data_IF_100272880603
#
_entry.id   IF_100272880603
#
_cell.length_a   1.000
_cell.length_b   1.000
_cell.length_c   1.000
_cell.angle_alpha   90.00
_cell.angle_beta   90.00
_cell.angle_gamma   90.00
#
_symmetry.space_group_name_H-M   'P 1'
#
loop_
_entity.id
_entity.type
_entity.pdbx_description
1 polymer ?
#
# COMPACT_ATOMS: atom_id res chain seq x y z
N UNK A 1 -8.60 6.27 17.81
CA UNK A 1 -9.68 6.43 16.36
C UNK A 1 -9.18 5.83 15.04
N UNK A 2 -10.54 4.78 14.78
CA UNK A 2 -10.05 4.11 13.37
C UNK A 2 -10.98 4.96 12.77
N UNK A 3 -9.85 4.66 11.35
CA UNK A 3 -10.31 5.65 9.82
C UNK A 3 -10.10 4.58 8.77
N UNK A 4 -11.34 4.11 8.57
CA UNK A 4 -11.75 3.07 7.49
C UNK A 4 -11.85 3.47 6.24
N UNK A 5 -11.43 2.80 5.41
CA UNK A 5 -11.55 4.08 3.74
C UNK A 5 -11.57 2.66 3.23
N UNK A 6 -13.30 3.03 2.05
CA UNK A 6 -13.31 1.87 1.19
C UNK A 6 -12.29 1.72 -0.03
N UNK A 7 -12.78 1.05 -0.93
CA UNK A 7 -12.00 0.94 -2.10
C UNK A 7 -12.95 1.43 -2.74
N UNK A 8 -12.64 0.75 -4.26
CA UNK A 8 -14.01 0.63 -5.21
C UNK A 8 -14.34 -0.74 -5.26
N UNK A 9 -16.08 -0.54 -5.32
CA UNK A 9 -16.48 -1.61 -5.56
C UNK A 9 -16.63 -2.43 -7.25
N UNK A 10 -16.30 -1.44 -8.44
CA UNK A 10 -16.23 -1.84 -9.63
C UNK A 10 -14.63 -1.54 -9.80
N UNK A 11 -13.85 -2.13 -10.19
CA UNK A 11 -12.60 -2.46 -10.74
C UNK A 11 -12.29 -1.85 -12.21
N UNK A 12 -13.75 -1.65 -12.55
CA UNK A 12 -13.66 -0.79 -14.30
C UNK A 12 -13.67 0.56 -14.45
N UNK A 13 -14.52 1.04 -13.25
CA UNK A 13 -14.92 2.51 -13.19
C UNK A 13 -13.77 3.38 -12.25
N UNK A 14 -12.83 3.06 -12.50
CA UNK A 14 -12.00 3.91 -11.72
C UNK A 14 -11.16 5.50 -12.18
N UNK A 15 -11.87 6.20 -12.05
CA UNK A 15 -11.09 7.56 -12.02
C UNK A 15 -10.12 7.59 -11.13
N UNK A 16 -9.82 6.88 -10.48
CA UNK A 16 -8.06 7.32 -9.49
C UNK A 16 -7.52 5.80 -10.30
N UNK A 17 -7.67 5.28 -11.32
CA UNK A 17 -6.86 4.44 -12.48
C UNK A 17 -6.55 5.29 -13.78
N UNK A 18 -7.28 6.16 -14.02
CA UNK A 18 -6.67 7.64 -15.42
C UNK A 18 -6.08 8.21 -14.60
N UNK A 19 -5.40 8.51 -13.39
CA UNK A 19 -4.96 9.52 -12.65
C UNK A 19 -3.48 9.11 -12.15
N UNK A 20 -2.76 8.19 -12.92
CA UNK A 20 -1.99 7.42 -12.71
C UNK A 20 -0.03 8.25 -12.98
N UNK A 21 -0.51 9.36 -12.47
CA UNK A 21 0.92 10.44 -12.87
C UNK A 21 1.12 10.79 -11.14
N UNK A 22 2.40 10.79 -11.17
CA UNK A 22 3.22 11.16 -10.18
C UNK A 22 3.28 12.36 -9.62
N UNK A 23 3.02 12.50 -8.50
CA UNK A 23 3.23 13.80 -7.91
C UNK A 23 3.69 13.92 -6.90
N UNK A 24 4.62 15.34 -6.81
CA UNK A 24 5.91 15.44 -5.71
C UNK A 24 4.56 15.78 -4.58
N UNK A 25 5.19 15.09 -3.81
CA UNK A 25 5.00 15.67 -1.82
C UNK A 25 6.30 15.75 -1.09
N UNK A 26 6.13 16.61 -0.17
CA UNK A 26 7.43 16.67 0.81
C UNK A 26 7.38 15.77 1.88
N UNK A 27 7.89 15.53 2.52
CA UNK A 27 7.97 14.34 3.42
C UNK A 27 9.34 14.51 4.50
N UNK A 28 9.39 14.75 5.69
CA UNK A 28 10.86 15.42 6.05
C UNK A 28 11.76 16.34 5.81
N UNK A 29 11.26 17.35 4.95
CA UNK A 29 12.29 18.58 4.31
C UNK A 29 12.62 17.43 2.87
N UNK A 30 12.11 16.11 2.58
CA UNK A 30 12.61 15.28 1.52
C UNK A 30 11.32 15.55 0.17
N UNK A 31 11.93 15.37 -1.16
CA UNK A 31 11.03 15.42 -2.08
C UNK A 31 10.81 13.33 -2.33
N UNK A 32 9.15 13.62 -2.57
CA UNK A 32 8.86 11.70 -2.43
C UNK A 32 7.71 12.14 -3.48
N UNK A 33 7.26 10.92 -4.10
CA UNK A 33 6.28 10.85 -5.30
C UNK A 33 5.55 9.95 -5.00
N UNK A 34 4.09 10.52 -5.10
CA UNK A 34 3.00 9.36 -4.96
C UNK A 34 1.76 9.65 -6.06
N UNK A 35 0.86 8.70 -5.96
CA UNK A 35 -0.10 8.84 -6.90
C UNK A 35 -0.71 9.50 -7.01
N UNK A 36 -1.12 10.56 -7.98
CA UNK A 36 -1.82 11.66 -7.79
C UNK A 36 -3.79 11.51 -7.60
N UNK A 37 -4.09 10.19 -8.24
CA UNK A 37 -5.22 10.06 -7.85
C UNK A 37 -5.78 9.68 -6.64
N UNK A 38 -5.10 8.88 -5.48
CA UNK A 38 -5.11 8.90 -4.31
C UNK A 38 -4.41 9.70 -3.17
N UNK A 39 -3.34 10.64 -3.45
CA UNK A 39 -3.45 11.88 -2.68
C UNK A 39 -4.45 12.81 -2.76
N UNK A 40 -5.29 13.20 -3.99
CA UNK A 40 -6.49 13.53 -3.95
C UNK A 40 -7.88 13.03 -2.74
N UNK A 41 -7.71 11.73 -3.36
CA UNK A 41 -8.84 11.20 -2.17
C UNK A 41 -8.56 11.62 -0.70
N UNK A 42 -7.20 11.23 -0.35
CA UNK A 42 -6.25 11.59 0.60
C UNK A 42 -6.74 12.65 1.55
N UNK A 43 -6.72 13.63 0.35
CA UNK A 43 -6.77 15.28 0.39
C UNK A 43 -8.09 15.24 1.14
N UNK A 44 -8.88 14.93 0.27
CA UNK A 44 -10.32 15.42 0.45
C UNK A 44 -10.86 14.44 1.95
N UNK A 45 -10.36 13.48 2.22
CA UNK A 45 -10.81 12.78 3.63
C UNK A 45 -9.98 13.66 4.95
N UNK A 46 -8.37 14.13 4.65
CA UNK A 46 -8.00 14.75 5.38
C UNK A 46 -8.59 16.52 6.39
N UNK A 47 -9.36 16.63 4.85
CA UNK A 47 -10.07 18.66 5.09
C UNK A 47 -11.34 17.87 6.07
N UNK A 48 -11.91 16.64 6.15
CA UNK A 48 -13.14 16.51 6.54
C UNK A 48 -12.55 16.04 7.96
N UNK A 49 -11.47 15.24 8.48
CA UNK A 49 -10.57 15.18 9.37
C UNK A 49 -10.22 16.17 10.58
N UNK A 50 -9.69 17.43 9.64
CA UNK A 50 -9.46 18.16 10.48
C UNK A 50 -10.29 19.08 10.83
N UNK A 51 -11.88 18.78 10.74
CA UNK A 51 -13.36 19.82 11.45
C UNK A 51 -12.98 18.75 13.11
N UNK A 52 -13.03 17.36 13.10
CA UNK A 52 -13.08 16.71 14.49
C UNK A 52 -12.46 16.59 15.30
N UNK A 53 -11.03 16.14 14.37
CA UNK A 53 -9.41 15.82 15.30
C UNK A 53 -9.49 16.52 16.40
N UNK A 54 -9.07 18.27 16.00
CA UNK A 54 -8.27 18.35 16.87
C UNK A 54 -8.96 18.58 18.16
N UNK A 55 -10.25 18.57 18.21
CA UNK A 55 -11.81 18.97 19.32
C UNK A 55 -11.24 17.03 20.15
N UNK A 56 -11.12 16.12 19.22
CA UNK A 56 -11.13 14.45 19.92
C UNK A 56 -9.71 15.20 20.98
N UNK A 57 -8.84 15.71 20.12
CA UNK A 57 -7.14 15.57 21.10
C UNK A 57 -7.67 16.61 22.13
N UNK A 58 -8.06 18.03 22.29
CA UNK A 58 -8.48 18.87 23.13
C UNK A 58 -8.98 18.24 24.33
N UNK A 59 -10.06 17.62 24.17
CA UNK A 59 -10.75 17.04 24.72
C UNK A 59 -10.63 15.61 25.37
N UNK A 60 -9.05 15.10 25.09
CA UNK A 60 -8.36 13.40 25.21
C UNK A 60 -9.17 12.42 25.15
N UNK A 61 -10.00 12.58 23.86
CA UNK A 61 -11.13 11.56 22.91
C UNK A 61 -9.94 10.33 22.46
N UNK A 62 -8.69 11.18 22.05
CA UNK A 62 -7.71 10.09 21.13
C UNK A 62 -6.70 10.75 21.45
N UNK A 63 -5.55 9.10 21.37
CA UNK A 63 -4.46 9.43 21.78
C UNK A 63 -3.75 8.58 20.62
N UNK A 64 -4.54 7.53 19.59
CA UNK A 64 -4.04 6.97 19.15
C UNK A 64 -4.90 7.25 17.69
N UNK A 65 -4.57 7.00 16.50
CA UNK A 65 -4.76 6.63 15.28
C UNK A 65 -4.94 5.56 14.24
N UNK A 66 -5.51 4.99 14.08
CA UNK A 66 -5.38 3.68 12.88
C UNK A 66 -6.18 3.81 11.55
N UNK A 67 -5.66 3.59 10.78
CA UNK A 67 -5.88 3.94 9.35
C UNK A 67 -5.90 2.57 8.69
N UNK A 68 -7.10 2.50 8.08
CA UNK A 68 -7.09 1.03 7.46
C UNK A 68 -7.97 1.18 5.77
N UNK A 69 -7.77 0.73 4.64
CA UNK A 69 -8.33 0.28 4.26
C UNK A 69 -7.68 -0.70 2.45
N UNK A 70 -8.87 -1.02 2.23
CA UNK A 70 -8.59 -2.59 0.72
C UNK A 70 -8.55 -1.92 -0.34
N UNK A 71 -7.70 -2.42 -1.39
CA UNK A 71 -7.46 -1.67 -2.50
C UNK A 71 -6.68 -0.28 -2.66
N UNK A 72 -7.78 0.64 -3.80
CA UNK A 72 -7.48 1.74 -3.47
C UNK A 72 -7.48 2.94 -2.15
N UNK A 73 -8.43 1.71 -1.02
CA UNK A 73 -8.55 2.66 0.10
C UNK A 73 -7.51 2.68 1.04
N UNK A 74 -6.83 1.14 0.62
CA UNK A 74 -5.30 0.99 1.23
C UNK A 74 -4.49 2.43 1.14
N UNK A 75 -4.11 2.58 -0.30
CA UNK A 75 -3.31 3.41 -0.57
C UNK A 75 -3.94 4.84 0.07
N UNK A 76 -4.94 4.97 -0.25
CA UNK A 76 -5.00 6.49 0.71
C UNK A 76 -5.24 6.88 1.95
N UNK A 77 -5.01 5.41 2.76
CA UNK A 77 -4.99 5.56 3.96
C UNK A 77 -3.37 5.97 4.27
N UNK A 78 -2.76 4.83 3.48
CA UNK A 78 -1.08 5.56 3.57
C UNK A 78 -0.93 7.08 3.54
N UNK A 79 -1.21 7.47 2.38
CA UNK A 79 -0.97 8.81 2.48
C UNK A 79 -1.49 9.46 3.53
N UNK A 80 -2.84 9.20 4.09
CA UNK A 80 -3.79 10.14 4.97
C UNK A 80 -2.45 10.05 6.13
N UNK A 81 -2.22 9.01 6.23
CA UNK A 81 -1.61 8.48 7.99
C UNK A 81 -0.36 9.68 7.76
N UNK A 82 0.33 9.79 6.68
CA UNK A 82 1.48 11.19 6.41
C UNK A 82 1.06 12.15 6.69
N UNK A 83 0.42 12.30 5.83
CA UNK A 83 -0.29 13.99 6.21
C UNK A 83 -0.77 14.13 7.65
N UNK A 84 -0.98 13.31 8.56
CA UNK A 84 -1.56 13.26 9.95
C UNK A 84 -0.79 13.09 11.07
N UNK A 85 0.73 12.84 10.51
CA UNK A 85 1.76 12.72 10.97
C UNK A 85 2.27 13.81 11.09
N UNK A 86 2.55 14.48 10.01
CA UNK A 86 2.81 15.94 10.01
C UNK A 86 1.91 17.01 10.69
N UNK A 87 0.79 16.71 10.28
CA UNK A 87 -0.17 17.72 10.93
C UNK A 87 -0.29 17.59 13.00
N UNK A 88 0.00 16.25 12.95
CA UNK A 88 -0.63 15.88 14.77
C UNK A 88 0.50 15.05 15.09
N UNK A 89 1.84 15.74 15.37
CA UNK A 89 3.04 14.73 15.60
C UNK A 89 3.06 14.25 16.98
N UNK A 90 1.49 14.75 17.98
CA UNK A 90 1.74 14.30 18.99
C UNK A 90 0.99 13.16 19.26
N UNK A 91 0.18 12.79 18.14
CA UNK A 91 -0.90 11.64 17.90
C UNK A 91 0.14 10.52 17.74
N UNK A 92 -0.36 9.17 18.37
CA UNK A 92 0.11 7.61 17.29
C UNK A 92 -0.57 7.38 16.66
N UNK A 93 0.00 6.67 14.94
CA UNK A 93 -0.66 6.27 13.89
C UNK A 93 -0.24 5.30 13.71
N UNK A 94 -1.15 4.24 12.95
CA UNK A 94 -0.65 3.15 12.52
C UNK A 94 -1.33 3.30 11.23
N UNK A 95 -1.24 2.52 9.64
CA UNK A 95 -1.56 2.40 8.81
C UNK A 95 -1.40 0.34 8.82
N UNK A 96 -2.79 -0.25 8.15
CA UNK A 96 -3.13 -1.34 7.67
C UNK A 96 -3.52 -1.64 6.77
N UNK A 97 -2.91 -1.77 5.90
CA UNK A 97 -3.74 -2.21 4.03
C UNK A 97 -3.96 -3.73 3.80
N UNK A 98 -5.11 -3.55 3.02
CA UNK A 98 -4.66 -4.78 2.68
C UNK A 98 -4.95 -4.93 0.73
N UNK A 99 -4.05 -5.62 0.27
CA UNK A 99 -4.25 -5.49 -1.08
C UNK A 99 -4.12 -4.30 -1.69
N UNK A 100 -2.86 -3.36 -1.14
CA UNK A 100 -2.39 -1.97 -1.52
C UNK A 100 -1.82 -2.05 -3.09
N UNK A 101 -1.90 -1.18 -3.60
CA UNK A 101 -1.74 -1.12 -5.16
C UNK A 101 -0.20 -0.74 -4.78
N UNK A 102 0.96 -0.69 -5.26
CA UNK A 102 2.07 0.47 -5.73
C UNK A 102 1.42 1.57 -5.82
N UNK A 103 2.03 2.78 -5.45
CA UNK A 103 1.75 3.63 -5.61
C UNK A 103 2.45 5.27 -4.94
N UNK A 104 3.49 4.62 -4.24
CA UNK A 104 4.28 5.56 -3.74
C UNK A 104 5.48 5.16 -3.79
N UNK A 105 6.53 6.50 -4.09
CA UNK A 105 8.18 6.37 -4.52
C UNK A 105 8.76 5.55 -3.32
N UNK A 106 10.10 4.87 -3.62
CA UNK A 106 11.56 4.54 -2.47
C UNK A 106 11.30 5.43 -1.89
N UNK A 107 11.76 6.83 -2.21
CA UNK A 107 11.54 8.13 -1.45
C UNK A 107 10.99 7.95 0.00
N UNK A 108 9.42 7.95 -0.66
CA UNK A 108 8.23 7.81 0.52
C UNK A 108 8.92 6.82 1.62
N UNK A 109 8.73 5.09 1.18
CA UNK A 109 8.88 4.45 2.08
C UNK A 109 9.99 4.28 2.86
N UNK A 110 11.48 5.15 2.31
CA UNK A 110 12.28 5.30 3.23
C UNK A 110 12.11 6.68 4.32
N UNK A 111 11.41 7.25 3.66
CA UNK A 111 11.21 8.40 4.79
C UNK A 111 9.75 8.44 6.16
N UNK A 112 8.86 7.22 5.76
CA UNK A 112 8.18 6.65 6.61
C UNK A 112 8.70 6.13 7.70
N UNK A 113 8.23 6.69 9.04
CA UNK A 113 8.41 6.38 10.46
C UNK A 113 8.23 5.39 10.76
N UNK A 114 6.46 5.48 10.78
CA UNK A 114 5.93 4.84 11.68
C UNK A 114 5.13 3.11 10.97
N UNK A 115 4.87 2.44 11.97
CA UNK A 115 4.29 1.11 11.69
C UNK A 115 3.59 0.96 10.48
N UNK A 116 3.78 0.69 9.64
CA UNK A 116 2.65 0.33 8.05
C UNK A 116 2.98 -1.00 7.68
N UNK A 117 2.05 -1.99 7.76
CA UNK A 117 1.83 -3.25 7.22
C UNK A 117 0.77 -3.14 5.98
N UNK A 118 0.99 -3.82 5.10
CA UNK A 118 0.49 -4.32 3.99
C UNK A 118 0.57 -6.12 3.70
N UNK A 119 -0.76 -6.21 3.65
CA UNK A 119 -0.91 -7.69 3.22
C UNK A 119 -1.66 -7.87 1.87
N UNK A 120 -0.69 -8.69 1.66
CA UNK A 120 -0.96 -9.43 0.45
C UNK A 120 -1.74 -10.81 0.06
N UNK A 121 -2.75 -11.08 -0.10
CA UNK A 121 -3.67 -12.35 0.15
C UNK A 121 -3.15 -13.22 -1.62
N UNK A 122 -2.66 -14.31 -1.13
CA UNK A 122 -2.21 -15.36 -2.29
C UNK A 122 -1.41 -14.88 -3.62
N UNK A 123 -2.33 -14.78 -4.43
CA UNK A 123 -2.06 -14.44 -6.21
C UNK A 123 -2.42 -13.49 -6.09
N UNK A 124 -2.98 -12.37 -5.32
CA UNK A 124 -3.38 -11.27 -5.36
C UNK A 124 -2.82 -10.15 -6.21
N UNK A 125 -3.54 -9.59 -7.80
CA UNK A 125 -2.80 -8.87 -8.79
C UNK A 125 -2.43 -7.64 -8.64
N UNK A 126 -3.03 -6.98 -7.74
CA UNK A 126 -3.28 -5.60 -7.83
C UNK A 126 -2.18 -4.84 -6.66
N UNK A 127 -1.64 -5.61 -6.06
CA UNK A 127 -0.43 -5.22 -5.16
C UNK A 127 0.71 -5.77 -6.26
N UNK A 128 0.46 -6.32 -7.29
CA UNK A 128 1.59 -6.80 -8.30
C UNK A 128 2.09 -5.56 -9.41
N UNK A 129 0.77 -4.98 -9.30
CA UNK A 129 0.50 -4.26 -10.46
C UNK A 129 1.82 -2.98 -10.71
N UNK A 130 2.49 -2.71 -10.62
CA UNK A 130 3.63 -1.72 -11.02
C UNK A 130 4.30 -2.19 -12.48
N UNK A 131 4.92 -1.10 -12.61
CA UNK A 131 5.40 -0.95 -13.99
C UNK A 131 6.82 -1.83 -13.79
N UNK A 132 7.87 -2.26 -12.66
CA UNK A 132 8.52 -2.97 -12.66
C UNK A 132 8.52 -4.32 -12.23
N UNK A 133 7.04 -4.89 -12.40
CA UNK A 133 6.55 -6.06 -12.71
C UNK A 133 6.82 -6.42 -14.07
N UNK A 134 6.54 -5.53 -14.71
CA UNK A 134 6.60 -5.92 -16.36
C UNK A 134 8.24 -6.30 -16.82
N UNK A 135 8.72 -5.71 -16.24
CA UNK A 135 10.35 -5.46 -16.67
C UNK A 135 11.44 -6.69 -16.15
N UNK A 136 10.75 -6.64 -15.00
CA UNK A 136 11.03 -8.21 -14.04
C UNK A 136 10.50 -8.97 -15.43
N UNK A 137 9.45 -9.36 -15.72
CA UNK A 137 9.00 -10.14 -16.43
C UNK A 137 9.49 -10.92 -17.36
N UNK A 138 9.91 -9.67 -17.87
CA UNK A 138 10.80 -9.71 -19.53
C UNK A 138 12.03 -10.27 -19.34
N UNK A 139 13.03 -9.54 -18.59
CA UNK A 139 14.10 -9.95 -17.80
C UNK A 139 14.41 -11.30 -17.35
N UNK A 140 13.03 -11.94 -17.02
CA UNK A 140 13.21 -13.60 -16.21
C UNK A 140 13.05 -14.44 -17.66
N UNK A 141 12.62 -14.35 -18.67
CA UNK A 141 12.10 -14.49 -20.20
C UNK A 141 13.56 -15.10 -20.24
N UNK A 142 14.25 -13.54 -20.58
CA UNK A 142 15.63 -13.61 -21.30
C UNK A 142 17.03 -14.10 -20.66
N UNK A 143 17.24 -13.90 -18.73
CA UNK A 143 18.00 -14.65 -18.25
C UNK A 143 17.07 -15.35 -17.20
N UNK A 144 16.45 -17.07 -17.35
CA UNK A 144 16.08 -17.59 -16.43
C UNK A 144 17.38 -18.50 -15.32
N UNK A 145 16.62 -18.61 -14.07
CA UNK A 145 17.28 -18.91 -13.10
C UNK A 145 17.89 -18.38 -12.08
N UNK A 146 17.79 -17.65 -11.84
CA UNK A 146 17.32 -16.31 -10.83
C UNK A 146 16.64 -16.24 -9.72
N UNK A 147 16.11 -15.63 -8.46
CA UNK A 147 15.27 -15.60 -7.27
C UNK A 147 14.63 -14.36 -7.76
N UNK A 148 13.69 -14.13 -7.33
CA UNK A 148 12.48 -12.97 -7.95
C UNK A 148 13.58 -11.56 -6.93
N UNK A 149 13.62 -11.76 -5.65
CA UNK A 149 14.67 -10.45 -5.28
C UNK A 149 15.22 -10.09 -6.22
N UNK A 150 16.76 -10.85 -6.57
CA UNK A 150 17.55 -10.47 -7.33
C UNK A 150 17.26 -9.65 -8.82
N UNK A 151 15.91 -10.29 -9.30
CA UNK A 151 15.31 -9.71 -10.94
C UNK A 151 15.15 -8.28 -10.33
N UNK A 152 14.34 -8.07 -9.03
CA UNK A 152 13.77 -6.61 -8.85
C UNK A 152 14.68 -5.60 -8.71
N UNK A 153 15.73 -6.40 -8.32
CA UNK A 153 17.17 -5.56 -7.55
C UNK A 153 17.77 -4.76 -8.93
N UNK A 154 17.94 -6.07 -9.74
CA UNK A 154 18.61 -5.45 -10.95
C UNK A 154 17.60 -4.76 -11.87
N UNK A 155 16.27 -4.57 -12.06
CA UNK A 155 15.35 -3.61 -12.36
C UNK A 155 15.28 -2.46 -11.79
N UNK A 156 15.43 -2.39 -10.54
CA UNK A 156 15.83 -1.44 -9.97
C UNK A 156 16.70 -0.30 -9.86
N UNK A 157 17.98 -0.78 -10.27
CA UNK A 157 19.23 -0.39 -10.20
C UNK A 157 19.38 -0.06 -11.81
N UNK A 158 18.96 -0.63 -12.93
CA UNK A 158 19.14 -0.41 -14.10
C UNK A 158 17.88 0.42 -15.18
N UNK A 159 16.99 0.35 -13.96
CA UNK A 159 15.72 0.71 -15.14
C UNK A 159 15.04 1.78 -14.35
N UNK A 160 14.90 1.56 -12.70
CA UNK A 160 14.17 2.07 -11.94
C UNK A 160 14.44 3.61 -12.04
N UNK A 161 13.18 4.42 -11.88
CA UNK A 161 13.02 6.16 -11.85
C UNK A 161 12.69 6.40 -10.16
N UNK A 162 12.99 7.87 -9.98
CA UNK A 162 12.70 7.97 -8.56
C UNK A 162 11.12 8.12 -8.23
N UNK A 163 10.21 8.08 -9.09
CA UNK A 163 9.00 8.41 -9.28
C UNK A 163 8.50 6.67 -9.73
N UNK A 164 8.73 6.25 -9.25
CA UNK A 164 8.38 4.68 -9.82
C UNK A 164 7.70 4.38 -8.67
N UNK A 165 6.34 3.70 -8.94
CA UNK A 165 5.72 3.44 -7.65
C UNK A 165 5.82 1.98 -7.04
N UNK A 166 5.94 1.78 -5.85
CA UNK A 166 5.80 0.39 -5.07
C UNK A 166 4.92 0.19 -4.22
N UNK A 167 4.82 -0.90 -3.28
CA UNK A 167 3.60 -1.12 -2.42
C UNK A 167 4.40 -0.59 -1.07
N UNK A 168 3.80 0.36 -0.05
CA UNK A 168 4.67 0.78 1.40
C UNK A 168 4.03 -0.27 2.34
N UNK A 169 5.24 -0.01 3.41
CA UNK A 169 5.04 -0.73 4.44
C UNK A 169 5.59 -2.13 4.95
N UNK A 170 5.94 -2.40 5.51
CA UNK A 170 6.02 -3.61 6.48
C UNK A 170 5.01 -5.10 5.58
N UNK A 171 5.56 -5.59 4.13
CA UNK A 171 4.53 -6.33 3.73
C UNK A 171 4.59 -7.43 3.92
N UNK A 172 3.18 -8.08 4.49
CA UNK A 172 3.13 -9.41 4.93
C UNK A 172 2.32 -10.34 3.92
N UNK A 173 2.95 -11.35 3.42
CA UNK A 173 1.86 -12.45 2.11
C UNK A 173 1.47 -13.48 3.21
N UNK A 174 0.07 -13.35 2.73
CA UNK A 174 -0.79 -14.34 3.25
C UNK A 174 -0.97 -15.59 2.01
N UNK A 175 -0.28 -16.37 2.68
CA UNK A 175 -0.30 -17.45 1.80
C UNK A 175 -0.24 -19.08 2.28
N UNK A 176 -1.84 -19.86 1.66
CA UNK A 176 -1.72 -21.07 2.18
C UNK A 176 -1.99 -21.01 3.99
N UNK A 177 -2.96 -20.33 4.03
CA UNK A 177 -3.38 -19.78 5.74
C UNK A 177 -1.63 -19.35 6.36
N UNK A 178 -0.47 -18.97 6.34
CA UNK A 178 0.58 -18.42 6.85
C UNK A 178 0.88 -17.28 6.41
N UNK A 179 1.23 -16.22 7.50
CA UNK A 179 1.96 -15.17 7.50
C UNK A 179 2.95 -14.81 7.17
N UNK A 180 3.59 -14.61 5.67
CA UNK A 180 4.97 -14.69 5.40
C UNK A 180 5.57 -13.06 5.64
N UNK A 181 6.40 -13.01 6.27
CA UNK A 181 7.03 -11.01 6.14
C UNK A 181 7.90 -11.45 4.54
N UNK A 182 7.43 -10.29 3.55
CA UNK A 182 8.66 -10.57 2.51
C UNK A 182 8.94 -8.75 2.24
N UNK A 183 9.80 -8.88 1.45
CA UNK A 183 10.57 -7.04 0.97
C UNK A 183 9.26 -6.95 -0.34
N UNK A 184 9.81 -5.78 -0.33
CA UNK A 184 9.30 -4.82 -1.27
C UNK A 184 8.93 -5.41 -3.07
N UNK A 185 10.54 -6.40 -3.17
CA UNK A 185 10.91 -7.31 -4.62
C UNK A 185 10.33 -8.41 -4.53
N UNK A 186 9.55 -9.14 -2.97
CA UNK A 186 8.79 -10.24 -2.76
C UNK A 186 7.60 -10.01 -3.42
N UNK A 187 7.02 -8.77 -3.73
CA UNK A 187 5.60 -8.48 -4.01
C UNK A 187 5.91 -9.49 -5.50
N UNK A 188 6.86 -9.12 -6.23
CA UNK A 188 6.69 -9.39 -7.74
C UNK A 188 6.62 -10.91 -8.13
N UNK A 189 6.75 -11.97 -6.82
CA UNK A 189 6.16 -13.14 -7.43
C UNK A 189 5.46 -13.37 -8.70
N UNK A 190 5.59 -14.43 -9.06
CA UNK A 190 4.76 -14.93 -10.74
C UNK A 190 3.28 -14.43 -10.38
N UNK A 191 2.56 -13.78 -11.40
CA UNK A 191 1.23 -13.65 -11.42
C UNK A 191 0.43 -14.12 -12.29
N UNK A 192 -0.39 -14.93 -12.16
CA UNK A 192 -1.09 -16.37 -12.77
C UNK A 192 -1.74 -15.24 -14.34
N UNK A 193 -2.53 -14.33 -13.75
CA UNK A 193 -3.33 -13.08 -14.48
C UNK A 193 -3.53 -12.03 -13.61
N UNK A 194 -3.49 -10.63 -14.45
CA UNK A 194 -3.51 -9.54 -13.90
C UNK A 194 -5.28 -9.59 -14.32
N UNK A 195 -5.72 -10.89 -14.88
CA UNK A 195 -7.67 -10.72 -15.28
C UNK A 195 -8.27 -11.13 -13.70
N UNK A 196 -7.50 -12.10 -12.87
CA UNK A 196 -8.01 -12.92 -11.90
C UNK A 196 -8.48 -12.00 -10.55
N UNK A 197 -8.72 -11.53 -10.19
CA UNK A 197 -9.14 -10.63 -9.26
C UNK A 197 -9.61 -11.30 -8.14
N UNK A 198 -9.74 -12.98 -8.23
CA UNK A 198 -10.09 -13.24 -7.18
C UNK A 198 -9.54 -13.61 -5.88
N UNK A 199 -8.48 -13.40 -5.43
CA UNK A 199 -7.50 -13.12 -4.68
C UNK A 199 -7.43 -11.92 -3.75
N UNK A 200 -7.83 -10.75 -4.90
CA UNK A 200 -7.81 -8.97 -4.23
C UNK A 200 -8.93 -9.02 -3.27
N UNK A 201 -10.51 -9.71 -3.50
CA UNK A 201 -11.82 -9.42 -3.11
C UNK A 201 -11.33 -9.01 -1.30
N UNK A 202 -12.08 -8.84 -0.40
CA UNK A 202 -12.20 -8.34 0.33
C UNK A 202 -12.02 -9.10 1.47
N UNK A 203 -13.22 -9.96 1.11
CA UNK A 203 -13.96 -11.25 1.41
C UNK A 203 -13.16 -12.32 1.76
N UNK A 204 -12.03 -12.68 0.92
CA UNK A 204 -10.79 -13.58 1.14
C UNK A 204 -10.27 -13.31 1.72
N UNK A 205 -9.56 -11.81 1.87
CA UNK A 205 -8.84 -11.84 3.13
C UNK A 205 -9.62 -11.97 4.22
N UNK A 206 -10.68 -11.64 4.47
CA UNK A 206 -11.19 -11.55 5.84
C UNK A 206 -11.02 -13.28 6.39
N UNK A 207 -11.71 -14.07 5.19
CA UNK A 207 -11.37 -15.38 5.52
C UNK A 207 -10.25 -16.16 6.02
N UNK A 208 -9.09 -15.66 5.17
CA UNK A 208 -7.88 -16.14 5.16
C UNK A 208 -7.38 -15.63 6.88
N UNK A 209 -7.74 -14.67 7.39
CA UNK A 209 -7.07 -14.03 8.73
C UNK A 209 -8.11 -14.53 9.67
N UNK A 210 -9.40 -14.87 9.31
CA UNK A 210 -10.20 -15.62 10.35
C UNK A 210 -9.79 -17.08 10.02
N UNK A 211 -9.02 -18.09 9.20
CA UNK A 211 -8.82 -19.31 9.07
C UNK A 211 -7.48 -19.24 10.71
N UNK A 212 -6.19 -18.09 10.05
CA UNK A 212 -5.25 -17.79 11.26
C UNK A 212 -5.58 -17.62 12.86
N UNK A 213 -6.56 -16.78 13.33
CA UNK A 213 -7.30 -16.89 14.48
C UNK A 213 -7.74 -17.47 15.01
N UNK A 214 -8.22 -19.02 14.64
CA UNK A 214 -8.83 -19.98 14.86
C UNK A 214 -7.99 -20.67 15.15
N UNK A 215 -6.84 -20.50 14.31
CA UNK A 215 -5.71 -21.57 14.62
C UNK A 215 -4.96 -21.11 15.53
N UNK A 216 -4.69 -20.36 16.74
CA UNK A 216 -4.05 -19.63 17.32
C UNK A 216 -4.42 -20.36 18.90
N UNK A 217 -5.85 -21.43 18.68
CA UNK A 217 -5.90 -22.08 20.22
C UNK A 217 -5.58 -23.70 20.19
#
# INVERSE_FOLDING_TARGET
MYVCISGTWHLADTVADADSQPVQMILNDQKVYVHQGFLQVSQFIHDQLMILTPYLIANKHIDEVIFTGHSQGAAASFILQQMFIMRFPQLKTQCIGFGTPPFVSKGFILNSTQPNRTYINNNDCISRAGILYQYINEIRKAYPGFQTEQYSEFVEENYGYDDDFYTPGDIYWLKDNNIVPITRYGVFIQVDSFLNFKDHRLEYYIENIKKQISNIK
#
